data_IF_860673570965
#
_entry.id   IF_860673570965
#
_cell.length_a   1.000
_cell.length_b   1.000
_cell.length_c   1.000
_cell.angle_alpha   90.00
_cell.angle_beta   90.00
_cell.angle_gamma   90.00
#
_symmetry.space_group_name_H-M   'P 1'
#
loop_
_entity.id
_entity.type
_entity.pdbx_description
1 polymer ?
#
# COMPACT_ATOMS: atom_id res chain seq x y z
N UNK A 1 74.43 24.03 29.59
CA UNK A 1 74.70 24.40 27.84
C UNK A 1 73.18 24.52 27.45
N UNK A 2 72.90 25.27 27.70
CA UNK A 2 72.40 25.87 26.44
C UNK A 2 70.91 25.66 25.54
N UNK A 3 70.01 26.38 25.99
CA UNK A 3 69.08 26.15 25.77
C UNK A 3 68.19 27.48 24.45
N UNK A 4 68.14 27.11 23.03
CA UNK A 4 68.01 28.05 22.53
C UNK A 4 66.24 28.10 22.15
N UNK A 5 65.48 29.05 22.63
CA UNK A 5 63.79 29.28 22.46
C UNK A 5 63.61 29.48 20.95
N UNK A 6 62.71 29.39 20.56
CA UNK A 6 61.91 30.37 19.20
C UNK A 6 61.30 31.01 19.40
N UNK A 7 61.28 31.97 17.89
CA UNK A 7 61.65 33.30 17.93
C UNK A 7 59.87 33.65 17.60
N UNK A 8 59.22 34.80 17.80
CA UNK A 8 58.02 35.02 17.64
C UNK A 8 57.60 35.67 16.48
N UNK A 9 56.58 35.25 15.81
CA UNK A 9 55.93 35.93 14.52
C UNK A 9 55.34 37.05 15.08
N UNK A 10 55.42 38.07 13.75
CA UNK A 10 54.61 39.06 14.24
C UNK A 10 52.93 38.97 14.02
N UNK A 11 51.90 40.20 14.36
CA UNK A 11 50.65 39.82 14.39
C UNK A 11 50.12 40.49 12.93
N UNK A 12 49.34 39.68 12.91
CA UNK A 12 47.94 40.37 11.38
C UNK A 12 47.01 40.88 11.99
N UNK A 13 46.96 42.16 10.94
CA UNK A 13 45.82 43.45 11.26
C UNK A 13 44.55 42.46 11.03
N UNK A 14 43.74 42.75 12.17
CA UNK A 14 41.96 42.38 11.68
C UNK A 14 41.56 43.83 10.85
N UNK A 15 41.21 43.80 9.11
CA UNK A 15 40.58 44.30 8.79
C UNK A 15 38.65 44.23 9.27
N UNK A 16 37.94 44.74 9.58
CA UNK A 16 36.83 44.46 9.87
C UNK A 16 36.05 44.85 8.25
N UNK A 17 35.67 44.17 8.00
CA UNK A 17 34.27 44.33 6.12
C UNK A 17 32.93 44.04 6.98
N UNK A 18 32.33 45.19 7.45
CA UNK A 18 30.90 44.92 7.64
C UNK A 18 30.23 44.77 6.47
N UNK A 19 29.91 43.69 6.14
CA UNK A 19 28.68 43.63 4.59
C UNK A 19 27.65 42.65 5.18
N UNK A 20 26.23 43.80 4.81
CA UNK A 20 25.38 43.74 4.94
C UNK A 20 24.66 42.33 3.87
N UNK A 21 24.19 41.12 4.43
CA UNK A 21 23.66 40.05 3.52
C UNK A 21 22.67 40.24 3.84
N UNK A 22 21.58 40.97 2.97
CA UNK A 22 20.49 40.74 2.51
C UNK A 22 19.82 39.21 2.71
N UNK A 23 19.14 38.40 3.38
CA UNK A 23 18.06 37.28 3.05
C UNK A 23 17.75 37.03 2.13
N UNK A 24 18.37 37.11 1.28
CA UNK A 24 17.01 36.54 0.11
C UNK A 24 16.04 34.66 0.14
N UNK A 25 14.83 34.85 0.74
CA UNK A 25 14.36 33.82 0.58
C UNK A 25 14.30 33.51 -0.53
N UNK A 26 14.75 32.28 -1.08
CA UNK A 26 14.77 31.74 -2.46
C UNK A 26 13.76 30.97 -2.05
N UNK A 27 12.63 31.17 -2.84
CA UNK A 27 11.10 30.41 -2.65
C UNK A 27 12.00 28.91 -3.85
N UNK A 28 11.80 27.76 -3.06
CA UNK A 28 12.15 26.79 -4.22
C UNK A 28 10.69 26.49 -5.27
N UNK A 29 11.57 26.80 -6.53
CA UNK A 29 10.00 26.12 -7.14
C UNK A 29 10.93 24.64 -7.10
N UNK A 30 9.75 23.97 -7.13
CA UNK A 30 9.89 22.61 -6.86
C UNK A 30 9.65 22.46 -8.64
N UNK A 31 10.64 21.80 -9.42
CA UNK A 31 10.48 21.25 -10.82
C UNK A 31 9.07 20.44 -10.88
N UNK A 32 7.89 21.40 -11.48
CA UNK A 32 6.76 20.50 -11.87
C UNK A 32 6.65 19.24 -12.22
N UNK A 33 6.01 18.33 -11.94
CA UNK A 33 5.96 16.95 -12.75
C UNK A 33 5.90 17.51 -13.62
N UNK A 34 7.09 17.13 -14.26
CA UNK A 34 6.84 16.68 -15.64
C UNK A 34 5.60 15.88 -16.02
N UNK A 35 5.00 16.03 -17.08
CA UNK A 35 4.23 14.91 -17.41
C UNK A 35 5.09 13.84 -18.26
N UNK A 36 4.95 12.41 -17.23
CA UNK A 36 5.83 11.86 -17.81
C UNK A 36 5.08 11.23 -19.34
N UNK A 37 6.00 11.69 -19.93
CA UNK A 37 4.80 11.15 -21.80
C UNK A 37 5.30 9.20 -21.45
N UNK A 38 3.71 8.96 -21.29
CA UNK A 38 3.20 7.86 -21.30
C UNK A 38 4.02 6.79 -21.57
N UNK A 39 5.05 5.92 -21.14
CA UNK A 39 5.61 4.93 -21.74
C UNK A 39 4.28 4.33 -22.18
N UNK A 40 4.16 3.37 -23.26
CA UNK A 40 3.35 2.59 -23.68
C UNK A 40 3.74 1.35 -22.84
N UNK A 41 2.61 0.98 -22.85
CA UNK A 41 3.19 -0.62 -22.29
C UNK A 41 2.89 -0.80 -21.02
N UNK A 42 2.68 0.34 -20.04
CA UNK A 42 2.60 -0.24 -18.55
C UNK A 42 1.59 1.03 -17.75
N UNK A 43 1.38 0.69 -16.66
CA UNK A 43 0.28 1.47 -15.52
C UNK A 43 1.44 2.50 -15.10
N UNK A 44 0.19 3.92 -15.23
CA UNK A 44 1.13 5.30 -14.75
C UNK A 44 0.38 5.81 -14.29
N UNK A 45 0.57 7.62 -13.67
CA UNK A 45 0.02 8.24 -13.02
C UNK A 45 -0.23 9.24 -14.37
N UNK A 46 -1.17 9.75 -14.60
CA UNK A 46 -1.67 10.87 -15.22
C UNK A 46 -2.63 12.37 -15.09
N UNK A 47 -2.95 12.91 -15.83
CA UNK A 47 -3.70 13.83 -15.53
C UNK A 47 -4.88 13.71 -16.59
N UNK A 48 -6.63 13.37 -16.42
CA UNK A 48 -7.19 13.87 -17.31
C UNK A 48 -8.09 15.01 -16.45
N UNK A 49 -8.43 15.79 -16.90
CA UNK A 49 -9.48 16.97 -16.59
C UNK A 49 -9.24 17.52 -14.92
N UNK A 50 -7.89 18.10 -15.01
CA UNK A 50 -7.79 18.61 -13.80
C UNK A 50 -7.39 17.31 -12.43
N UNK A 51 -7.89 16.12 -12.67
CA UNK A 51 -7.76 15.28 -11.85
C UNK A 51 -6.83 13.79 -12.01
N UNK A 52 -5.92 13.52 -11.02
CA UNK A 52 -5.33 12.65 -11.19
C UNK A 52 -6.16 11.10 -11.71
N UNK A 53 -5.22 10.47 -12.11
CA UNK A 53 -6.16 8.83 -12.62
C UNK A 53 -4.15 8.34 -12.87
N UNK A 54 -5.19 6.93 -12.46
CA UNK A 54 -4.01 6.01 -13.44
C UNK A 54 -4.74 5.20 -14.27
N UNK A 55 -3.13 5.83 -15.54
CA UNK A 55 -3.59 5.44 -16.81
C UNK A 55 -3.38 4.17 -17.18
N UNK A 56 -3.93 3.02 -17.88
CA UNK A 56 -3.38 1.98 -18.16
C UNK A 56 -2.66 1.69 -19.46
N UNK A 57 -2.03 0.46 -19.87
CA UNK A 57 -0.61 0.31 -20.52
C UNK A 57 -1.36 0.82 -22.02
N UNK A 58 -2.56 0.84 -22.25
CA UNK A 58 -3.03 2.00 -23.44
C UNK A 58 -3.48 3.15 -23.18
N UNK A 59 -2.73 3.94 -21.88
CA UNK A 59 -3.15 5.15 -21.19
C UNK A 59 -4.86 6.07 -21.15
N UNK A 60 -5.51 4.87 -21.61
CA UNK A 60 -6.47 4.95 -20.87
C UNK A 60 -7.22 5.25 -19.23
N UNK A 61 -7.58 6.53 -18.51
CA UNK A 61 -8.39 6.40 -17.55
C UNK A 61 -8.72 5.32 -16.82
N UNK A 62 -8.33 4.80 -15.41
CA UNK A 62 -8.67 3.98 -14.90
C UNK A 62 -8.68 4.17 -13.36
N UNK A 63 -9.62 3.63 -12.80
CA UNK A 63 -9.77 3.93 -11.08
C UNK A 63 -9.62 2.42 -11.10
N UNK A 64 -8.48 2.03 -9.90
CA UNK A 64 -8.36 0.38 -9.76
C UNK A 64 -9.99 0.05 -8.70
N UNK A 65 -10.67 -0.61 -9.12
CA UNK A 65 -12.02 -1.35 -8.32
C UNK A 65 -11.01 -2.55 -8.19
N UNK A 66 -10.36 -2.96 -6.57
CA UNK A 66 -9.84 -4.26 -6.45
C UNK A 66 -10.40 -4.72 -5.04
N UNK A 67 -10.22 -6.52 -5.42
CA UNK A 67 -10.52 -7.37 -4.25
C UNK A 67 -9.37 -7.65 -3.97
N UNK A 68 -9.07 -7.77 -2.32
CA UNK A 68 -8.12 -8.23 -1.86
C UNK A 68 -8.36 -9.31 -1.34
N UNK A 69 -7.23 -9.78 -0.67
CA UNK A 69 -7.80 -11.42 0.24
C UNK A 69 -8.55 -12.74 -0.14
N UNK A 70 -7.49 -13.39 -1.00
CA UNK A 70 -8.11 -14.43 -1.90
C UNK A 70 -6.91 -15.71 -1.56
N UNK A 71 -7.61 -16.76 -0.95
CA UNK A 71 -7.47 -17.79 -0.82
C UNK A 71 -8.45 -18.84 -0.63
N UNK A 72 -7.72 -20.03 -1.18
CA UNK A 72 -8.53 -21.18 -1.93
C UNK A 72 -8.46 -22.44 -0.17
N UNK A 73 -7.54 -21.72 0.27
CA UNK A 73 -7.66 -23.06 1.80
C UNK A 73 -8.91 -23.06 2.31
N UNK A 74 -10.33 -22.58 2.38
CA UNK A 74 -11.82 -22.99 2.71
C UNK A 74 -12.19 -24.00 2.16
N UNK A 75 -11.87 -24.04 0.78
CA UNK A 75 -12.00 -25.94 -0.03
C UNK A 75 -11.59 -26.61 0.42
N UNK A 76 -10.64 -26.55 1.61
CA UNK A 76 -10.31 -28.06 2.08
C UNK A 76 -10.85 -28.39 3.13
N UNK A 77 -11.62 -27.06 4.09
CA UNK A 77 -12.01 -27.34 5.15
C UNK A 77 -12.92 -28.98 5.21
N UNK A 78 -12.84 -29.87 5.92
CA UNK A 78 -13.73 -30.87 6.64
C UNK A 78 -15.02 -30.69 6.27
N UNK A 79 -15.99 -29.95 6.87
CA UNK A 79 -17.36 -29.32 6.56
C UNK A 79 -17.33 -29.10 4.95
N UNK A 80 -16.52 -29.08 3.86
CA UNK A 80 -16.71 -28.69 2.66
C UNK A 80 -16.41 -30.38 1.93
N UNK A 81 -16.35 -31.46 2.79
CA UNK A 81 -16.09 -32.60 1.96
C UNK A 81 -15.09 -32.58 0.87
N UNK A 82 -13.88 -31.92 0.78
CA UNK A 82 -12.59 -31.32 -0.32
C UNK A 82 -13.04 -31.10 -1.33
N UNK A 83 -13.65 -29.87 -1.47
CA UNK A 83 -14.64 -29.59 -2.64
C UNK A 83 -13.28 -29.34 -3.22
N UNK A 84 -11.73 -28.73 -3.05
CA UNK A 84 -11.30 -28.60 -3.49
C UNK A 84 -10.65 -29.52 -4.48
N UNK A 85 -10.10 -30.87 -4.13
CA UNK A 85 -9.73 -31.97 -4.65
C UNK A 85 -11.20 -32.66 -5.93
N UNK A 86 -12.53 -32.40 -5.34
CA UNK A 86 -13.60 -32.93 -6.06
C UNK A 86 -13.55 -32.00 -7.64
N UNK A 87 -13.78 -30.56 -6.66
CA UNK A 87 -13.99 -29.40 -8.19
C UNK A 87 -12.73 -29.28 -8.93
N UNK A 88 -11.70 -29.14 -8.34
CA UNK A 88 -10.65 -27.95 -9.12
C UNK A 88 -9.38 -28.84 -9.36
N UNK A 89 -9.71 -30.52 -8.77
CA UNK A 89 -8.28 -31.60 -9.18
C UNK A 89 -7.32 -30.93 -8.38
N UNK A 90 -7.18 -30.15 -7.53
CA UNK A 90 -6.16 -29.69 -6.32
C UNK A 90 -5.22 -28.56 -7.38
N UNK A 91 -5.75 -28.34 -8.63
CA UNK A 91 -5.62 -27.45 -9.15
C UNK A 91 -5.68 -25.49 -9.12
N UNK A 92 -4.78 -24.81 -8.46
CA UNK A 92 -4.55 -23.39 -8.26
C UNK A 92 -5.33 -22.46 -9.93
N UNK A 93 -4.40 -23.09 -10.37
CA UNK A 93 -5.02 -22.74 -11.95
C UNK A 93 -6.24 -22.90 -12.43
N UNK A 94 -6.60 -23.92 -12.24
CA UNK A 94 -8.54 -24.13 -12.30
C UNK A 94 -9.59 -23.77 -11.74
N UNK A 95 -9.09 -23.08 -10.25
CA UNK A 95 -9.86 -22.34 -9.49
C UNK A 95 -9.72 -20.50 -9.84
N UNK A 96 -8.63 -20.60 -10.24
CA UNK A 96 -8.20 -18.81 -10.07
C UNK A 96 -9.10 -18.73 -11.84
N UNK A 97 -9.23 -19.52 -13.28
CA UNK A 97 -9.13 -19.18 -14.21
C UNK A 97 -10.67 -19.77 -14.02
N UNK A 98 -11.59 -20.54 -13.73
CA UNK A 98 -12.69 -21.00 -13.85
C UNK A 98 -13.83 -20.51 -12.55
N UNK A 99 -13.03 -20.05 -11.97
CA UNK A 99 -14.36 -19.57 -10.66
C UNK A 99 -13.77 -17.57 -10.50
N UNK A 100 -12.72 -17.44 -9.78
CA UNK A 100 -12.22 -16.44 -9.34
C UNK A 100 -12.35 -15.59 -10.19
N UNK A 101 -11.50 -15.68 -11.81
CA UNK A 101 -11.04 -14.50 -12.67
C UNK A 101 -13.11 -14.20 -13.55
N UNK A 102 -13.34 -15.53 -13.32
CA UNK A 102 -15.51 -14.88 -13.59
C UNK A 102 -15.98 -14.33 -12.61
N UNK A 103 -16.34 -14.79 -11.68
CA UNK A 103 -16.62 -14.09 -10.64
C UNK A 103 -15.97 -11.98 -10.38
N UNK A 104 -14.66 -12.26 -10.29
CA UNK A 104 -14.52 -10.44 -10.24
C UNK A 104 -14.67 -9.81 -11.71
N UNK A 105 -14.90 -10.23 -12.92
CA UNK A 105 -15.34 -9.87 -13.92
C UNK A 105 -17.05 -9.58 -13.85
N UNK A 106 -17.65 -10.38 -13.77
CA UNK A 106 -19.12 -10.64 -13.10
C UNK A 106 -19.34 -9.72 -11.98
N UNK A 107 -18.58 -9.06 -11.25
CA UNK A 107 -19.31 -8.63 -10.29
C UNK A 107 -18.05 -6.74 -10.30
N UNK A 108 -17.39 -6.75 -11.39
CA UNK A 108 -17.32 -5.69 -11.67
C UNK A 108 -15.99 -4.92 -11.38
N UNK A 109 -15.27 -6.35 -10.39
CA UNK A 109 -14.28 -5.62 -10.22
C UNK A 109 -12.89 -6.07 -11.40
N UNK A 110 -12.19 -4.72 -11.15
CA UNK A 110 -11.39 -5.08 -12.51
C UNK A 110 -9.53 -4.83 -12.36
N UNK A 111 -9.02 -5.66 -11.45
CA UNK A 111 -8.08 -5.43 -10.48
C UNK A 111 -8.20 -6.53 -9.24
N UNK A 112 -6.92 -6.53 -8.90
CA UNK A 112 -6.70 -7.45 -7.88
C UNK A 112 -5.71 -6.93 -6.57
N UNK A 113 -6.10 -6.25 -5.62
CA UNK A 113 -4.89 -5.98 -4.68
C UNK A 113 -4.13 -6.93 -3.70
N UNK A 114 -4.25 -6.57 -2.36
CA UNK A 114 -3.45 -7.63 -1.33
C UNK A 114 -4.03 -9.06 -1.51
N UNK A 115 -3.36 -9.82 -1.86
CA UNK A 115 -3.79 -11.35 -2.25
C UNK A 115 -3.95 -12.15 -1.00
N UNK A 116 -3.00 -11.93 0.10
CA UNK A 116 -2.55 -12.62 1.07
C UNK A 116 -3.82 -12.55 1.99
N UNK A 117 -4.25 -13.92 2.94
CA UNK A 117 -5.29 -13.92 3.54
C UNK A 117 -5.18 -14.06 4.89
N UNK A 118 -5.87 -13.83 5.64
CA UNK A 118 -5.34 -14.07 7.44
C UNK A 118 -5.84 -15.38 8.15
N UNK A 119 -4.84 -15.88 7.76
CA UNK A 119 -5.53 -17.34 8.53
C UNK A 119 -5.77 -17.82 9.78
N UNK A 120 -5.03 -17.18 10.59
CA UNK A 120 -4.73 -17.54 11.75
C UNK A 120 -4.82 -16.00 12.82
N UNK A 121 -5.54 -15.99 13.89
CA UNK A 121 -5.32 -14.64 14.71
C UNK A 121 -5.30 -15.52 16.21
N UNK A 122 -3.76 -14.73 16.44
CA UNK A 122 -3.16 -15.54 17.96
C UNK A 122 -3.89 -14.09 18.95
N UNK A 123 -3.69 -13.70 19.77
CA UNK A 123 -3.42 -12.17 20.74
C UNK A 123 -2.71 -10.98 19.90
N UNK A 124 -1.26 -11.68 19.80
CA UNK A 124 -0.41 -11.25 19.55
C UNK A 124 0.30 -11.14 17.92
N UNK A 125 -0.64 -11.84 17.16
CA UNK A 125 0.45 -12.63 16.01
C UNK A 125 -0.87 -13.22 14.88
N UNK A 126 -1.05 -12.18 14.00
CA UNK A 126 -1.74 -12.93 13.13
C UNK A 126 -0.75 -13.66 11.47
N UNK A 127 -1.45 -14.81 11.20
CA UNK A 127 -0.58 -15.03 9.92
C UNK A 127 -1.21 -14.84 8.68
N UNK A 128 -0.44 -15.22 8.08
CA UNK A 128 -1.50 -14.61 6.82
C UNK A 128 -0.80 -15.92 5.95
N UNK A 129 -1.66 -16.14 4.86
CA UNK A 129 -1.81 -16.94 3.68
C UNK A 129 -0.03 -16.33 2.24
N UNK A 130 0.06 -16.90 1.50
CA UNK A 130 1.41 -16.34 0.87
C UNK A 130 0.51 -15.63 -0.35
N UNK A 131 1.21 -14.43 -1.00
CA UNK A 131 0.78 -13.96 -1.89
C UNK A 131 1.06 -14.79 -2.75
N UNK A 132 0.18 -13.98 -4.07
CA UNK A 132 0.40 -14.73 -5.34
C UNK A 132 1.79 -14.71 -6.01
N UNK A 133 1.94 -15.53 -7.21
CA UNK A 133 2.66 -16.08 -7.92
C UNK A 133 2.49 -14.91 -8.89
N UNK A 134 3.84 -14.95 -9.63
CA UNK A 134 3.36 -14.36 -11.09
C UNK A 134 2.73 -15.50 -12.12
N UNK A 135 2.93 -16.60 -12.02
CA UNK A 135 2.10 -17.68 -12.62
C UNK A 135 0.51 -17.11 -12.64
N UNK A 136 -0.05 -17.20 -11.08
CA UNK A 136 -0.95 -16.76 -10.49
C UNK A 136 -1.46 -15.59 -11.26
N UNK A 137 -1.07 -14.68 -11.18
CA UNK A 137 -1.60 -13.42 -11.79
C UNK A 137 -1.52 -13.50 -13.35
N UNK A 138 -1.34 -14.49 -14.05
CA UNK A 138 -1.47 -14.45 -15.38
C UNK A 138 -2.37 -15.89 -15.64
N UNK A 139 -2.37 -16.54 -14.66
CA UNK A 139 -3.98 -17.07 -14.75
C UNK A 139 -5.55 -16.55 -14.62
N UNK A 140 -4.95 -15.54 -13.66
CA UNK A 140 -6.41 -14.58 -12.88
C UNK A 140 -6.67 -13.69 -14.03
N UNK A 141 -5.75 -13.35 -15.03
CA UNK A 141 -5.39 -12.45 -15.91
C UNK A 141 -6.14 -10.87 -16.62
N UNK A 142 -6.25 -10.52 -14.79
CA UNK A 142 -6.48 -9.17 -14.20
C UNK A 142 -5.61 -8.04 -14.28
N UNK A 143 -5.66 -6.93 -14.05
CA UNK A 143 -4.66 -6.13 -13.62
C UNK A 143 -4.92 -6.32 -12.03
N UNK A 144 -3.07 -6.21 -11.62
CA UNK A 144 -2.55 -6.29 -10.13
C UNK A 144 -2.08 -5.78 -9.68
N UNK A 145 -2.06 -5.79 -8.38
CA UNK A 145 -0.87 -5.24 -7.66
C UNK A 145 -0.02 -5.86 -6.70
N UNK A 146 1.36 -5.95 -6.29
CA UNK A 146 2.26 -7.26 -5.95
C UNK A 146 2.75 -6.87 -4.75
N UNK A 147 2.57 -7.41 -3.53
CA UNK A 147 3.20 -7.08 -2.48
C UNK A 147 4.70 -7.39 -2.63
N UNK A 148 5.72 -6.84 -1.72
CA UNK A 148 7.16 -7.31 -1.83
C UNK A 148 7.05 -7.32 -0.50
N UNK A 149 7.72 -8.49 -0.06
CA UNK A 149 7.89 -8.56 1.85
C UNK A 149 9.46 -8.11 2.02
N UNK A 150 9.59 -6.70 2.29
CA UNK A 150 10.44 -6.12 2.60
C UNK A 150 10.68 -6.24 3.93
N UNK A 151 10.05 -5.61 4.70
CA UNK A 151 9.73 -5.82 5.85
C UNK A 151 8.60 -6.86 6.52
N UNK A 152 8.61 -7.63 7.61
CA UNK A 152 7.09 -8.28 7.59
C UNK A 152 6.77 -7.43 8.71
N UNK A 153 5.53 -7.24 8.78
CA UNK A 153 4.37 -6.75 9.59
C UNK A 153 4.63 -7.29 10.66
N UNK A 154 4.29 -8.62 10.96
CA UNK A 154 4.91 -9.31 12.11
C UNK A 154 5.92 -8.81 12.93
N UNK A 155 7.08 -8.53 11.91
CA UNK A 155 8.23 -7.77 13.17
C UNK A 155 7.67 -6.72 13.10
N UNK A 156 6.61 -6.01 12.57
CA UNK A 156 6.54 -4.48 13.04
C UNK A 156 5.40 -4.82 14.61
N UNK A 157 4.69 -5.53 14.50
CA UNK A 157 3.36 -5.56 15.34
C UNK A 157 3.70 -6.44 16.81
N UNK A 158 4.43 -7.17 16.01
CA UNK A 158 4.67 -8.54 17.24
C UNK A 158 5.97 -8.53 17.96
N UNK A 159 6.83 -8.00 18.57
CA UNK A 159 7.63 -7.63 19.44
C UNK A 159 8.90 -8.35 19.03
N UNK A 160 9.02 -8.38 17.23
CA UNK A 160 10.84 -8.88 16.80
C UNK A 160 11.10 -7.11 16.98
N UNK A 161 12.49 -7.20 16.46
CA UNK A 161 13.04 -6.19 15.96
C UNK A 161 12.83 -5.94 14.69
N UNK A 162 12.30 -4.70 14.17
CA UNK A 162 12.16 -4.15 12.80
C UNK A 162 13.56 -4.12 12.15
N UNK A 163 13.65 -4.19 11.05
CA UNK A 163 15.27 -4.48 10.45
C UNK A 163 15.89 -3.01 10.51
N UNK A 164 17.27 -3.30 10.92
CA UNK A 164 17.87 -2.01 10.95
C UNK A 164 17.95 -1.35 9.51
N UNK A 165 17.21 -0.73 8.99
CA UNK A 165 17.01 -0.09 7.65
C UNK A 165 18.45 0.62 7.13
N UNK A 166 19.42 1.12 8.10
CA UNK A 166 20.75 1.04 8.03
C UNK A 166 21.69 -0.13 7.08
N UNK A 167 21.17 -0.79 7.86
CA UNK A 167 22.16 -1.99 7.64
C UNK A 167 22.82 -2.08 6.14
N UNK A 168 23.68 -2.85 5.85
CA UNK A 168 24.14 -3.75 4.91
C UNK A 168 23.06 -5.02 4.49
N UNK A 169 22.78 -5.64 5.32
CA UNK A 169 21.83 -6.80 5.43
C UNK A 169 20.29 -6.57 4.80
N UNK A 170 19.84 -5.38 5.26
CA UNK A 170 18.50 -5.01 4.93
C UNK A 170 18.43 -4.42 3.56
N UNK A 171 19.70 -3.97 3.44
CA UNK A 171 20.04 -3.60 1.98
C UNK A 171 19.80 -4.68 0.72
N UNK A 172 21.04 -5.96 0.80
CA UNK A 172 21.03 -6.94 0.51
C UNK A 172 19.97 -7.87 0.21
N UNK A 173 19.11 -7.82 1.42
CA UNK A 173 17.40 -8.29 1.14
C UNK A 173 16.63 -7.58 0.16
N UNK A 174 16.67 -6.02 0.66
CA UNK A 174 15.76 -5.63 -0.41
C UNK A 174 16.29 -5.74 -1.65
N UNK A 175 17.39 -6.01 -2.53
CA UNK A 175 17.86 -6.36 -3.09
C UNK A 175 17.46 -8.02 -3.86
N UNK A 176 17.81 -8.73 -3.28
CA UNK A 176 16.92 -9.89 -3.56
C UNK A 176 15.55 -10.29 -3.61
N UNK A 177 15.10 -9.40 -2.83
CA UNK A 177 13.40 -9.18 -3.58
C UNK A 177 12.97 -8.91 -4.40
N UNK A 178 13.83 -7.55 -4.24
CA UNK A 178 13.20 -7.11 -5.62
C UNK A 178 13.96 -8.15 -7.01
N UNK A 179 14.93 -8.61 -6.83
CA UNK A 179 15.41 -9.35 -8.22
C UNK A 179 14.46 -10.63 -8.29
N UNK A 180 13.91 -11.21 -7.38
CA UNK A 180 13.38 -12.29 -7.27
C UNK A 180 11.38 -12.27 -7.60
N UNK A 181 10.56 -11.11 -7.50
CA UNK A 181 9.56 -10.25 -7.35
C UNK A 181 10.09 -9.33 -8.67
N UNK A 182 10.34 -7.94 -8.43
CA UNK A 182 10.12 -7.30 -9.84
C UNK A 182 10.85 -7.85 -11.13
N UNK A 183 12.10 -8.05 -11.24
CA UNK A 183 12.60 -8.84 -12.55
C UNK A 183 11.16 -9.53 -13.52
N UNK A 184 10.71 -10.45 -12.95
CA UNK A 184 9.73 -11.23 -13.33
C UNK A 184 8.49 -10.75 -13.83
N UNK A 185 8.30 -9.61 -13.49
CA UNK A 185 6.90 -8.73 -13.68
C UNK A 185 6.89 -7.26 -14.58
N UNK A 186 8.53 -7.33 -14.39
CA UNK A 186 9.33 -5.50 -15.09
C UNK A 186 8.47 -5.07 -16.32
N UNK A 187 7.99 -6.34 -17.35
CA UNK A 187 7.51 -6.50 -18.80
C UNK A 187 5.58 -6.42 -18.47
N UNK A 188 5.06 -6.56 -17.43
CA UNK A 188 3.82 -7.20 -17.47
C UNK A 188 3.06 -6.20 -17.60
N UNK A 189 2.02 -5.65 -19.12
CA UNK A 189 1.37 -4.92 -19.04
C UNK A 189 -0.18 -4.87 -18.02
N UNK A 190 -0.12 -5.79 -17.25
CA UNK A 190 -0.88 -5.59 -16.00
C UNK A 190 -0.53 -5.86 -14.65
N UNK A 191 0.66 -5.24 -14.46
CA UNK A 191 1.11 -4.62 -13.16
C UNK A 191 0.85 -3.84 -13.26
N UNK A 192 0.18 -2.92 -11.82
CA UNK A 192 -0.11 -1.54 -11.67
C UNK A 192 0.97 -0.83 -10.81
N UNK A 193 1.58 -1.52 -10.15
CA UNK A 193 2.32 -1.51 -8.90
C UNK A 193 2.64 -2.37 -8.07
N UNK A 194 3.84 -2.03 -7.13
CA UNK A 194 4.04 -2.29 -5.69
C UNK A 194 3.51 -2.52 -4.40
N UNK A 195 3.45 -3.13 -3.32
CA UNK A 195 2.88 -2.43 -2.25
C UNK A 195 4.35 -3.05 -1.13
N UNK A 196 4.51 -2.48 -0.44
CA UNK A 196 5.20 -2.85 0.60
C UNK A 196 4.83 -3.67 1.83
N UNK A 197 5.15 -2.77 2.95
CA UNK A 197 4.30 -3.25 3.99
C UNK A 197 3.00 -3.42 4.30
N UNK A 198 2.19 -4.14 5.21
CA UNK A 198 0.91 -3.85 5.49
C UNK A 198 0.47 -3.06 6.90
N UNK A 199 0.01 -2.16 7.04
CA UNK A 199 -0.34 -1.21 8.43
C UNK A 199 0.91 -1.09 9.21
N UNK A 200 1.82 -0.71 8.38
CA UNK A 200 3.03 -0.52 9.15
C UNK A 200 3.10 0.46 10.50
N UNK A 201 3.71 -0.14 11.64
CA UNK A 201 3.14 0.48 12.88
C UNK A 201 4.77 1.75 13.17
N UNK A 202 4.79 2.53 12.13
CA UNK A 202 6.13 3.45 12.78
C UNK A 202 6.03 4.38 14.13
N UNK A 203 4.99 4.36 14.17
CA UNK A 203 4.57 4.89 15.77
C UNK A 203 3.57 3.98 16.35
N UNK A 204 3.89 3.45 17.65
CA UNK A 204 3.21 2.70 18.52
C UNK A 204 2.67 4.08 19.36
N UNK A 205 0.93 3.61 19.14
CA UNK A 205 -0.09 4.74 20.25
C UNK A 205 -0.88 3.35 20.42
N UNK A 206 -0.69 3.26 21.55
CA UNK A 206 -1.87 2.39 22.75
C UNK A 206 -1.78 1.03 22.60
N UNK A 207 -1.09 0.20 21.64
CA UNK A 207 -0.97 -1.35 22.04
C UNK A 207 0.24 -1.37 22.58
N UNK A 208 0.18 -2.15 23.65
CA UNK A 208 1.35 -2.81 24.91
C UNK A 208 2.57 -3.81 24.01
N UNK A 209 3.00 -2.81 23.21
CA UNK A 209 4.06 -3.99 22.41
C UNK A 209 5.41 -3.71 23.29
N UNK A 210 5.69 -4.98 24.20
CA UNK A 210 6.70 -5.57 24.08
C UNK A 210 8.37 -4.84 23.98
N UNK A 211 8.53 -4.43 22.51
CA UNK A 211 9.38 -4.10 22.09
C UNK A 211 9.53 -2.61 21.64
N UNK A 212 9.60 -1.95 22.19
CA UNK A 212 9.75 0.13 22.13
C UNK A 212 11.44 0.12 21.87
N UNK A 213 11.63 0.22 20.19
CA UNK A 213 12.67 0.76 19.74
C UNK A 213 12.70 2.06 20.46
N UNK A 214 14.02 2.97 19.74
CA UNK A 214 14.31 3.88 20.28
C UNK A 214 13.22 5.28 20.12
N UNK A 215 12.88 5.12 18.41
CA UNK A 215 11.97 5.39 17.46
C UNK A 215 10.27 5.79 18.10
N UNK A 216 9.90 4.21 18.74
CA UNK A 216 8.67 4.01 19.39
C UNK A 216 7.99 4.79 19.91
N UNK A 217 8.81 5.68 20.92
CA UNK A 217 9.19 6.41 22.30
C UNK A 217 7.70 7.79 21.88
N UNK A 218 6.53 7.83 22.28
CA UNK A 218 5.82 8.94 21.97
C UNK A 218 6.45 10.17 22.37
N UNK A 219 7.62 9.96 23.65
CA UNK A 219 7.98 11.15 24.11
C UNK A 219 9.42 11.64 23.95
N UNK A 220 10.35 10.89 23.21
CA UNK A 220 11.03 11.39 21.97
C UNK A 220 10.41 11.82 20.84
N UNK A 221 9.02 11.29 20.47
CA UNK A 221 8.61 11.75 18.77
C UNK A 221 7.81 12.85 19.35
N UNK A 222 7.81 13.61 20.64
CA UNK A 222 6.99 14.79 21.15
C UNK A 222 7.93 15.92 20.67
N UNK A 223 9.30 15.41 21.01
CA UNK A 223 10.56 16.21 20.55
C UNK A 223 10.58 16.54 18.99
N UNK A 224 11.40 18.00 18.88
CA UNK A 224 11.75 18.27 17.31
C UNK A 224 12.73 17.22 16.89
N UNK A 225 13.49 16.97 17.54
CA UNK A 225 14.71 15.97 17.64
C UNK A 225 14.42 14.93 17.22
N UNK A 226 13.28 14.17 17.84
CA UNK A 226 13.13 13.05 17.39
C UNK A 226 12.14 13.01 16.57
N UNK A 227 11.25 13.60 16.12
CA UNK A 227 10.51 13.88 14.79
C UNK A 227 11.69 13.53 13.79
N UNK A 228 12.90 14.12 13.36
CA UNK A 228 13.54 14.66 12.91
C UNK A 228 14.48 12.86 12.49
N UNK A 229 14.80 12.47 13.62
CA UNK A 229 15.39 11.20 13.40
C UNK A 229 14.70 10.36 13.19
N UNK A 230 13.23 9.98 13.38
CA UNK A 230 11.93 9.48 12.43
C UNK A 230 11.65 9.67 10.95
N UNK A 231 12.19 10.97 10.82
CA UNK A 231 11.95 11.40 9.47
C UNK A 231 13.40 10.80 8.29
N UNK A 232 14.39 11.01 9.25
CA UNK A 232 15.49 10.43 8.38
C UNK A 232 15.58 8.49 8.21
N UNK A 233 15.73 8.36 9.48
CA UNK A 233 15.20 6.49 9.13
C UNK A 233 14.25 6.66 7.99
N UNK A 234 12.96 6.70 8.17
CA UNK A 234 11.63 6.54 7.02
C UNK A 234 12.42 7.06 5.55
N UNK A 235 12.93 8.26 5.75
CA UNK A 235 13.60 8.25 4.75
C UNK A 235 14.81 7.32 3.86
N UNK A 236 15.59 6.60 4.72
CA UNK A 236 16.17 6.01 4.64
C UNK A 236 15.76 4.01 3.90
N UNK A 237 14.86 4.16 4.94
CA UNK A 237 13.74 2.71 4.51
C UNK A 237 13.15 3.14 3.13
N UNK A 238 12.65 4.44 2.62
CA UNK A 238 12.07 4.42 1.30
C UNK A 238 13.02 3.96 0.19
N UNK A 239 14.35 4.94 0.66
CA UNK A 239 15.48 5.23 -0.26
C UNK A 239 15.99 3.74 -1.17
N UNK A 240 16.05 2.94 0.46
CA UNK A 240 16.39 1.65 0.15
C UNK A 240 15.73 1.09 -0.70
N UNK A 241 14.39 0.79 -0.41
CA UNK A 241 13.48 0.09 -0.99
C UNK A 241 12.98 0.02 -2.18
N UNK A 242 12.82 1.54 -2.25
CA UNK A 242 12.42 1.94 -3.93
C UNK A 242 13.72 2.22 -4.94
N UNK A 243 15.24 2.47 -4.12
CA UNK A 243 16.09 1.59 -4.95
C UNK A 243 16.31 0.39 -5.28
N UNK A 244 16.25 -0.28 -4.92
CA UNK A 244 16.01 -2.25 -5.11
C UNK A 244 14.59 -2.26 -6.21
N UNK A 245 13.91 -1.82 -5.94
CA UNK A 245 12.89 -2.03 -6.85
C UNK A 245 13.03 -1.49 -8.29
N UNK A 246 13.28 -0.15 -8.44
CA UNK A 246 13.60 0.55 -9.45
C UNK A 246 15.31 0.23 -10.24
N UNK A 247 15.82 -0.70 -9.80
CA UNK A 247 16.98 -1.79 -10.13
C UNK A 247 16.33 -2.78 -11.40
N UNK A 248 15.35 -3.54 -10.69
CA UNK A 248 15.15 -4.58 -11.60
C UNK A 248 13.95 -4.43 -12.50
N UNK A 249 12.99 -2.83 -11.96
CA UNK A 249 11.69 -2.79 -12.65
C UNK A 249 11.70 -0.71 -12.39
N UNK A 250 12.35 -0.29 -13.78
CA UNK A 250 12.15 1.31 -13.55
C UNK A 250 10.63 1.81 -14.12
N UNK A 251 9.77 0.58 -14.55
CA UNK A 251 8.70 1.41 -15.49
C UNK A 251 7.09 1.32 -14.58
N UNK A 252 6.75 0.79 -13.49
CA UNK A 252 5.95 0.02 -12.63
C UNK A 252 5.88 1.40 -11.62
N UNK A 253 4.21 1.35 -11.25
CA UNK A 253 4.37 2.29 -10.36
C UNK A 253 5.01 1.50 -8.81
N UNK A 254 5.27 2.42 -7.85
CA UNK A 254 5.43 2.17 -6.78
C UNK A 254 4.01 2.51 -5.63
N UNK A 255 3.67 1.74 -5.32
CA UNK A 255 2.46 2.01 -4.03
C UNK A 255 2.86 2.35 -2.64
N UNK A 256 4.00 1.58 -2.51
CA UNK A 256 4.54 1.87 -1.08
C UNK A 256 3.66 1.22 0.15
N UNK A 257 4.25 1.43 1.28
CA UNK A 257 2.99 1.19 2.30
C UNK A 257 1.78 1.27 2.64
N UNK A 258 0.92 -0.06 2.92
CA UNK A 258 -0.25 0.46 3.24
C UNK A 258 -1.02 1.24 4.87
N UNK A 259 -0.65 2.11 4.84
CA UNK A 259 -0.91 3.02 6.02
C UNK A 259 -2.30 3.11 6.41
N UNK A 260 -2.01 2.31 8.47
CA UNK A 260 -3.14 2.21 8.66
C UNK A 260 -4.21 3.64 9.24
N UNK A 261 -5.01 4.18 8.52
CA UNK A 261 -5.42 5.72 9.19
C UNK A 261 -6.63 5.84 10.54
N UNK A 262 -7.17 4.07 10.48
CA UNK A 262 -7.66 4.00 11.76
C UNK A 262 -6.49 4.55 13.12
N UNK A 263 -5.20 4.15 13.23
CA UNK A 263 -4.30 4.71 13.89
C UNK A 263 -4.02 5.76 13.76
N UNK A 264 -2.90 6.45 14.81
CA UNK A 264 -1.84 7.90 14.16
C UNK A 264 -1.17 7.28 13.39
N UNK A 265 -0.89 8.01 11.90
CA UNK A 265 -0.18 7.73 10.80
C UNK A 265 0.87 9.44 11.01
N UNK A 266 2.03 9.12 11.21
CA UNK A 266 3.26 9.80 11.36
C UNK A 266 3.40 10.96 9.91
N UNK A 267 2.84 12.10 10.31
CA UNK A 267 3.31 12.81 9.09
C UNK A 267 4.30 13.04 8.37
N UNK A 268 5.58 12.96 9.63
CA UNK A 268 7.37 12.64 9.30
C UNK A 268 7.43 11.43 8.49
N UNK A 269 6.84 10.15 8.38
CA UNK A 269 6.88 9.13 7.45
C UNK A 269 6.52 9.36 6.31
N UNK A 270 5.08 10.09 6.15
CA UNK A 270 4.21 9.74 4.55
C UNK A 270 4.85 10.93 4.04
N UNK A 271 5.80 12.05 4.86
CA UNK A 271 6.70 13.22 4.23
C UNK A 271 8.22 12.25 3.18
N UNK A 272 8.51 11.67 4.50
CA UNK A 272 9.60 11.14 3.70
C UNK A 272 9.57 9.99 3.08
N UNK A 273 8.33 9.48 2.41
CA UNK A 273 7.79 8.50 1.55
C UNK A 273 7.52 9.05 0.03
N UNK A 274 7.33 10.16 0.24
CA UNK A 274 6.47 10.99 -0.89
C UNK A 274 7.63 11.29 -2.21
N UNK A 275 8.99 11.36 -1.87
CA UNK A 275 9.81 11.15 -3.42
C UNK A 275 10.21 9.72 -3.77
N UNK A 276 9.77 9.16 -3.22
CA UNK A 276 9.84 7.55 -3.59
C UNK A 276 8.52 6.54 -3.98
N UNK A 277 7.68 7.59 -3.78
CA UNK A 277 6.10 6.82 -4.06
C UNK A 277 5.78 7.03 -5.04
N UNK A 278 4.69 6.33 -5.75
CA UNK A 278 4.15 7.39 -6.93
C UNK A 278 2.58 7.70 -6.68
N UNK A 279 2.62 6.45 -5.77
CA UNK A 279 0.75 6.56 -5.63
C UNK A 279 1.05 6.68 -3.76
N UNK A 280 0.00 7.04 -2.65
CA UNK A 280 0.42 6.45 -1.17
C UNK A 280 -1.04 5.94 -1.24
N UNK A 281 -0.64 4.78 -0.64
CA UNK A 281 -1.84 3.82 -0.44
C UNK A 281 -1.70 3.49 1.33
N UNK A 282 -3.83 3.75 1.51
CA UNK A 282 -4.26 3.76 2.77
C UNK A 282 -5.49 2.53 3.17
N UNK A 283 -5.42 1.91 4.60
CA UNK A 283 -5.98 1.48 4.81
C UNK A 283 -7.36 1.95 5.97
N UNK A 284 -8.47 2.43 5.44
CA UNK A 284 -9.16 2.78 6.57
C UNK A 284 -10.90 2.56 6.75
N UNK A 285 -10.68 1.45 7.92
CA UNK A 285 -12.08 1.19 8.42
C UNK A 285 -13.24 1.83 9.38
N UNK A 286 -13.66 3.16 8.18
CA UNK A 286 -14.57 4.11 8.99
C UNK A 286 -15.88 4.42 8.02
N UNK A 287 -16.71 5.28 8.59
CA UNK A 287 -17.69 5.94 7.34
C UNK A 287 -17.31 6.22 6.52
N UNK A 288 -17.96 6.56 5.57
CA UNK A 288 -17.30 6.88 3.81
C UNK A 288 -17.07 8.52 3.83
N UNK A 289 -17.73 9.35 4.51
CA UNK A 289 -17.43 10.68 4.64
C UNK A 289 -16.01 10.81 5.45
N UNK A 290 -15.65 9.92 6.36
CA UNK A 290 -14.32 9.81 7.05
C UNK A 290 -13.17 9.37 6.43
N UNK A 291 -13.28 8.13 5.34
CA UNK A 291 -12.61 7.53 5.05
C UNK A 291 -12.43 9.22 3.84
N UNK A 292 -13.13 9.67 2.68
CA UNK A 292 -12.81 10.32 2.18
C UNK A 292 -12.21 11.49 2.10
N UNK A 293 -12.43 11.77 3.67
CA UNK A 293 -11.58 13.43 3.83
C UNK A 293 -10.29 12.77 4.14
N UNK A 294 -9.85 11.86 4.95
CA UNK A 294 -8.43 11.09 5.18
C UNK A 294 -7.96 10.93 3.70
N UNK A 295 -8.17 10.57 2.81
CA UNK A 295 -7.61 10.84 1.54
C UNK A 295 -7.70 12.00 0.89
N UNK A 296 -8.78 12.99 0.78
CA UNK A 296 -8.54 14.35 0.69
C UNK A 296 -7.07 14.87 1.49
N UNK A 297 -7.23 15.33 2.77
CA UNK A 297 -6.34 15.72 3.55
C UNK A 297 -4.74 14.97 2.86
N UNK A 298 -4.67 14.06 2.60
CA UNK A 298 -2.97 13.41 2.36
C UNK A 298 -2.73 13.58 0.77
N UNK A 299 -3.90 13.98 -0.03
CA UNK A 299 -3.57 14.29 -1.45
C UNK A 299 -2.64 15.65 -1.37
N UNK A 300 -4.29 16.87 -0.42
CA UNK A 300 -3.68 17.44 -0.88
C UNK A 300 -2.55 18.05 0.13
N UNK A 301 -1.82 17.43 1.66
CA UNK A 301 -0.89 17.73 1.44
C UNK A 301 0.54 16.93 0.91
N UNK A 302 0.65 16.42 0.25
CA UNK A 302 1.51 15.74 -0.56
C UNK A 302 1.43 16.05 -2.06
N UNK A 303 0.47 16.39 -2.58
CA UNK A 303 -0.13 16.06 -4.13
C UNK A 303 0.30 14.78 -4.69
N UNK A 304 0.42 13.70 -4.40
CA UNK A 304 0.00 12.26 -4.83
C UNK A 304 -1.26 12.18 -4.52
N UNK A 305 -1.14 11.07 -5.93
CA UNK A 305 -2.47 10.67 -6.00
C UNK A 305 -2.59 9.26 -4.92
N UNK A 306 -3.84 9.21 -4.33
CA UNK A 306 -4.15 8.05 -2.99
C UNK A 306 -5.05 7.67 -3.51
N UNK A 307 -4.80 5.98 -2.84
CA UNK A 307 -5.51 4.59 -3.21
C UNK A 307 -5.94 4.32 -2.04
N UNK A 308 -7.51 4.00 -1.71
CA UNK A 308 -7.80 3.49 -0.35
C UNK A 308 -7.50 1.91 -0.88
N UNK A 309 -6.56 1.28 -0.02
CA UNK A 309 -5.71 0.14 -0.74
C UNK A 309 -6.53 -0.95 0.24
N UNK A 310 -7.71 -0.80 1.14
CA UNK A 310 -7.72 -2.08 2.29
C UNK A 310 -9.17 -0.99 2.95
N UNK A 311 -10.02 -1.41 2.52
CA UNK A 311 -11.51 -0.94 3.39
C UNK A 311 -12.62 -2.09 3.21
N UNK A 312 -13.32 -2.13 4.33
CA UNK A 312 -14.76 -2.90 4.24
C UNK A 312 -15.89 -2.81 5.03
N UNK A 313 -17.23 -2.15 4.69
CA UNK A 313 -18.28 -2.07 6.02
C UNK A 313 -18.73 -3.47 6.24
N UNK A 314 -19.12 -3.88 7.48
CA UNK A 314 -19.39 -4.97 7.86
C UNK A 314 -20.76 -4.77 8.60
N UNK A 315 -21.51 -5.66 8.34
CA UNK A 315 -22.99 -6.33 8.84
C UNK A 315 -22.80 -7.02 9.99
N UNK A 316 -22.94 -6.87 11.50
CA UNK A 316 -22.94 -7.61 12.00
C UNK A 316 -24.49 -8.56 12.10
N UNK A 317 -24.13 -9.83 12.20
CA UNK A 317 -25.35 -10.84 11.95
C UNK A 317 -25.79 -11.69 13.72
N UNK A 318 -26.81 -12.23 13.38
CA UNK A 318 -27.46 -13.13 14.63
C UNK A 318 -26.51 -14.15 14.92
N UNK A 319 -25.86 -14.77 15.91
CA UNK A 319 -25.15 -15.63 16.45
C UNK A 319 -23.47 -15.26 15.85
N UNK A 320 -23.32 -13.99 15.82
CA UNK A 320 -21.79 -13.56 15.23
C UNK A 320 -21.58 -13.81 14.11
N UNK A 321 -22.15 -14.34 13.28
CA UNK A 321 -22.14 -14.12 11.35
C UNK A 321 -21.71 -12.82 11.80
N UNK A 322 -20.95 -12.70 10.40
CA UNK A 322 -20.37 -11.26 9.81
C UNK A 322 -20.99 -11.39 7.79
N UNK A 323 -21.49 -10.43 7.29
CA UNK A 323 -21.55 -10.11 6.22
C UNK A 323 -20.72 -8.74 4.93
N UNK A 324 -20.75 -8.62 3.81
CA UNK A 324 -20.03 -7.27 3.44
C UNK A 324 -21.41 -6.59 3.40
N UNK A 325 -21.23 -5.24 4.01
CA UNK A 325 -22.13 -4.48 3.59
C UNK A 325 -22.19 -4.08 2.22
N UNK A 326 -22.78 -4.81 1.52
CA UNK A 326 -22.90 -3.80 -0.01
C UNK A 326 -23.55 -2.60 -0.37
N UNK A 327 -24.15 -1.97 0.52
CA UNK A 327 -24.52 -0.35 0.33
C UNK A 327 -23.72 0.30 0.99
N UNK A 328 -23.01 -0.16 2.10
CA UNK A 328 -21.88 0.78 2.99
C UNK A 328 -20.87 0.61 2.02
N UNK A 329 -20.35 -0.23 1.00
CA UNK A 329 -19.68 -0.45 -0.01
C UNK A 329 -19.99 0.58 -1.16
N UNK A 330 -21.63 0.31 -2.22
CA UNK A 330 -21.23 1.71 -2.74
C UNK A 330 -21.70 2.94 -2.41
N UNK A 331 -21.85 3.46 -0.73
CA UNK A 331 -21.78 4.86 -0.64
C UNK A 331 -20.35 4.90 0.02
N UNK A 332 -19.18 4.02 0.25
CA UNK A 332 -18.56 4.67 0.05
C UNK A 332 -17.64 4.66 -1.25
N UNK A 333 -17.66 3.37 -2.43
CA UNK A 333 -17.11 4.39 -3.72
C UNK A 333 -17.58 5.48 -4.42
N UNK A 334 -19.29 5.66 -4.03
CA UNK A 334 -19.93 7.09 -4.40
C UNK A 334 -18.72 8.38 -3.56
N UNK A 335 -18.46 7.99 -2.61
CA UNK A 335 -17.83 9.50 -1.93
C UNK A 335 -16.30 9.79 -2.06
N UNK A 336 -15.78 8.19 -3.14
CA UNK A 336 -14.15 7.98 -3.42
C UNK A 336 -14.19 8.76 -4.79
N UNK A 337 -15.42 8.49 -5.76
CA UNK A 337 -15.53 9.38 -7.25
C UNK A 337 -15.62 10.80 -7.17
N UNK A 338 -15.33 11.28 -5.83
CA UNK A 338 -16.10 12.69 -5.99
C UNK A 338 -14.58 13.25 -4.79
N UNK A 339 -14.06 12.13 -4.54
CA UNK A 339 -12.50 12.84 -3.98
C UNK A 339 -11.51 13.21 -4.78
N UNK A 340 -10.86 14.44 -5.05
CA UNK A 340 -9.90 14.72 -5.90
C UNK A 340 -8.86 14.03 -5.38
N UNK A 341 -7.76 13.50 -6.42
CA UNK A 341 -6.52 12.43 -5.89
C UNK A 341 -6.99 10.86 -5.78
N UNK A 342 -8.22 10.38 -5.48
CA UNK A 342 -8.53 9.30 -5.00
C UNK A 342 -8.36 8.49 -6.77
N UNK A 343 -7.83 7.61 -6.83
CA UNK A 343 -7.78 6.91 -7.92
C UNK A 343 -8.04 4.87 -7.87
N UNK A 344 -8.42 4.69 -6.86
CA UNK A 344 -8.61 3.38 -6.63
C UNK A 344 -9.19 3.23 -4.77
N UNK A 345 -10.68 2.16 -5.18
CA UNK A 345 -10.91 1.09 -4.13
C UNK A 345 -10.21 0.06 -4.26
N UNK A 346 -9.88 -0.45 -3.00
CA UNK A 346 -9.66 -2.38 -2.59
C UNK A 346 -10.56 -2.56 -1.55
N UNK A 347 -11.64 -3.42 -1.94
CA UNK A 347 -12.21 -4.27 -1.12
C UNK A 347 -11.42 -4.64 0.11
N UNK A 348 -11.53 -4.87 1.06
CA UNK A 348 -10.80 -5.63 2.09
C UNK A 348 -12.21 -7.03 2.45
N UNK A 349 -11.99 -7.78 1.26
CA UNK A 349 -13.41 -8.78 1.09
C UNK A 349 -12.51 -9.85 1.21
N UNK A 350 -12.85 -10.98 1.86
CA UNK A 350 -11.98 -12.13 1.62
C UNK A 350 -12.78 -12.73 0.07
N UNK A 351 -12.38 -13.48 -0.48
CA UNK A 351 -13.34 -13.90 -1.77
C UNK A 351 -14.13 -15.43 -1.74
N UNK A 352 -13.02 -16.15 -0.25
CA UNK A 352 -14.36 -17.31 0.32
C UNK A 352 -14.02 -16.88 1.99
N UNK A 353 -15.25 -16.87 2.84
CA UNK A 353 -14.96 -16.93 3.89
C UNK A 353 -14.70 -18.05 4.76
N UNK A 354 -13.98 -17.48 5.47
CA UNK A 354 -12.89 -18.51 6.29
C UNK A 354 -13.17 -18.23 7.82
N UNK A 355 -12.44 -19.30 8.69
CA UNK A 355 -12.96 -19.14 10.00
C UNK A 355 -12.46 -17.95 10.88
N UNK A 356 -11.27 -17.28 10.15
CA UNK A 356 -10.87 -16.37 11.00
C UNK A 356 -11.51 -14.93 10.62
N UNK A 357 -11.84 -14.46 9.43
CA UNK A 357 -12.78 -13.30 8.91
C UNK A 357 -14.50 -13.67 9.12
N UNK A 358 -14.71 -14.95 8.88
CA UNK A 358 -16.21 -15.64 9.60
C UNK A 358 -16.87 -14.51 8.33
N UNK A 359 -16.52 -14.06 7.36
CA UNK A 359 -16.77 -13.11 6.10
C UNK A 359 -16.52 -13.22 4.89
N UNK A 360 -16.94 -13.44 3.70
CA UNK A 360 -16.09 -13.28 2.14
C UNK A 360 -17.24 -13.15 1.04
N UNK A 361 -17.29 -12.81 -0.01
CA UNK A 361 -18.38 -12.67 -1.02
C UNK A 361 -19.08 -14.31 -1.60
N UNK A 362 -18.21 -14.98 -0.93
CA UNK A 362 -18.40 -16.35 -1.49
C UNK A 362 -18.46 -17.31 0.48
N UNK A 363 -19.47 -17.88 0.66
CA UNK A 363 -19.28 -19.02 1.95
C UNK A 363 -17.86 -19.87 1.20
N UNK A 364 -17.67 -20.76 2.05
CA UNK A 364 -16.69 -22.01 1.83
C UNK A 364 -17.09 -22.71 1.08
N UNK A 365 -18.04 -22.93 0.89
CA UNK A 365 -18.66 -23.96 -0.05
C UNK A 365 -18.74 -23.58 -1.50
N UNK A 366 -18.39 -22.03 -1.55
CA UNK A 366 -18.35 -21.46 -3.10
C UNK A 366 -19.52 -20.91 -3.09
N UNK A 367 -20.89 -20.92 -2.46
CA UNK A 367 -22.03 -20.52 -3.15
C UNK A 367 -22.11 -18.53 -2.39
N UNK A 368 -22.38 -17.75 -3.56
CA UNK A 368 -22.38 -16.54 -3.64
C UNK A 368 -22.86 -15.60 -2.59
N UNK A 369 -22.89 -14.50 -1.84
CA UNK A 369 -23.51 -13.86 -1.21
C UNK A 369 -24.31 -12.81 -1.97
N UNK A 370 -25.22 -13.38 -2.41
CA UNK A 370 -25.97 -12.53 -3.48
C UNK A 370 -26.65 -11.34 -3.13
N UNK A 371 -26.90 -10.91 -1.51
CA UNK A 371 -27.43 -9.63 -1.07
C UNK A 371 -26.46 -8.18 -0.98
N UNK A 372 -25.25 -9.03 -0.83
CA UNK A 372 -23.72 -8.28 -0.46
C UNK A 372 -23.05 -7.95 -1.91
N UNK A 373 -23.40 -8.69 -3.02
CA UNK A 373 -23.18 -8.77 -4.27
C UNK A 373 -23.73 -7.50 -5.13
N UNK A 374 -24.82 -7.93 -4.93
CA UNK A 374 -26.34 -7.06 -5.93
C UNK A 374 -25.94 -5.74 -5.99
N UNK A 375 -25.52 -4.65 -4.78
CA UNK A 375 -25.20 -3.51 -4.49
C UNK A 375 -23.90 -3.36 -4.72
N UNK A 376 -22.67 -4.15 -4.81
CA UNK A 376 -21.65 -4.27 -5.15
C UNK A 376 -21.28 -4.25 -6.46
N UNK A 377 -22.15 -5.19 -7.71
CA UNK A 377 -22.14 -4.85 -8.78
C UNK A 377 -22.51 -3.77 -9.52
N UNK A 378 -23.57 -3.09 -9.18
CA UNK A 378 -24.32 -1.96 -9.59
C UNK A 378 -23.11 -0.93 -9.76
N UNK A 379 -22.86 -0.67 -7.93
CA UNK A 379 -22.06 0.05 -8.15
C UNK A 379 -20.78 0.33 -8.60
N UNK A 380 -19.99 -0.89 -9.09
CA UNK A 380 -18.67 -0.91 -10.06
C UNK A 380 -19.42 -0.79 -11.62
N UNK A 381 -20.53 -1.18 -11.69
CA UNK A 381 -20.73 -0.95 -13.42
C UNK A 381 -20.29 0.29 -13.12
N UNK A 382 -21.73 1.32 -12.02
CA UNK A 382 -21.45 2.63 -12.48
C UNK A 382 -19.97 3.42 -12.55
N UNK A 383 -19.59 3.36 -11.48
CA UNK A 383 -17.55 3.50 -12.05
C UNK A 383 -16.88 3.16 -12.90
N UNK A 384 -17.26 2.35 -13.78
CA UNK A 384 -16.54 1.59 -14.99
C UNK A 384 -17.74 2.80 -15.94
N UNK A 385 -18.46 3.25 -16.02
CA UNK A 385 -19.34 3.90 -16.79
C UNK A 385 -18.27 5.52 -16.22
N UNK A 386 -18.53 5.76 -15.47
CA UNK A 386 -18.00 7.18 -15.30
C UNK A 386 -16.26 7.14 -15.50
N UNK A 387 -15.78 6.14 -15.60
CA UNK A 387 -14.38 6.26 -16.16
C UNK A 387 -14.19 6.09 -17.47
N UNK A 388 -14.98 5.63 -18.03
CA UNK A 388 -15.37 5.87 -19.57
C UNK A 388 -15.72 6.89 -20.19
N UNK A 389 -16.33 8.19 -19.26
CA UNK A 389 -16.61 9.40 -19.91
C UNK A 389 -15.37 10.85 -19.10
N UNK A 390 -14.84 9.80 -18.57
CA UNK A 390 -13.23 10.70 -18.38
C UNK A 390 -12.28 10.93 -19.46
#
# INVERSE_FOLDING_TARGET
MSASGPKSAPPIARRRILGSALAAVAAGVFPGLRAAEASPGVFTVGRRRGRPWLLDSEGRPFFSLGLNHIDAAPLSYPSNADLWRRKYGNSMERWLRDSVASDLRDWGFNSVGWTQEVVSRGPTNHRHSRAFTFEEYQWLGLPYCHQLPFADFHQWEAETRYPDFASAEFAAWCDHVAREHCARMAEDPKLIGYFYVDCPTWVHTGVPSRWKGPLFDPEKLASEAGRAELFALATRYYRVTSGAVRRYDQRHLILGDRYEAGARISEEVVRAAVPFVDVLSFQHFAAPAAVAENLRRWHQATGKPVLLADHASVLRLAGGAQRHDGAGYAATLAALRETPGCVGYHLCGAYLRNEVRKRGLRAADEKPDTEALAPIREANRAADAWMRGA
#
